data_IF_976585537883
#
_entry.id   IF_976585537883
#
_cell.length_a   1.000
_cell.length_b   1.000
_cell.length_c   1.000
_cell.angle_alpha   90.00
_cell.angle_beta   90.00
_cell.angle_gamma   90.00
#
_symmetry.space_group_name_H-M   'P 1'
#
loop_
_entity.id
_entity.type
_entity.pdbx_description
1 polymer ?
#
# COMPACT_ATOMS: atom_id res chain seq x y z
N UNK A 1 -33.85 23.62 11.04
CA UNK A 1 -32.96 22.95 9.84
C UNK A 1 -32.25 21.76 10.26
N UNK A 2 -32.80 20.58 9.99
CA UNK A 2 -32.28 19.43 10.17
C UNK A 2 -31.04 19.31 10.16
N UNK A 3 -30.08 19.46 10.58
CA UNK A 3 -28.67 19.03 10.34
C UNK A 3 -28.45 17.23 10.31
N UNK A 4 -28.62 17.30 9.18
CA UNK A 4 -28.18 15.47 8.83
C UNK A 4 -26.84 15.46 9.15
N UNK A 5 -26.77 14.73 10.26
CA UNK A 5 -25.73 13.94 11.14
C UNK A 5 -25.30 13.12 10.01
N UNK A 6 -24.29 13.52 9.52
CA UNK A 6 -23.64 12.19 8.60
C UNK A 6 -22.59 11.59 9.70
N UNK A 7 -23.04 10.10 9.48
CA UNK A 7 -22.43 8.93 10.02
C UNK A 7 -21.06 8.91 10.27
N UNK A 8 -20.64 8.86 11.36
CA UNK A 8 -18.76 8.93 10.94
C UNK A 8 -18.93 7.28 10.16
N UNK A 9 -17.69 7.77 8.85
CA UNK A 9 -17.60 5.90 8.75
C UNK A 9 -16.68 5.20 9.58
N UNK A 10 -16.66 4.23 9.41
CA UNK A 10 -16.34 3.07 10.68
C UNK A 10 -14.67 2.29 9.57
N UNK A 11 -15.04 2.53 9.01
CA UNK A 11 -13.45 2.17 7.24
C UNK A 11 -13.78 3.40 6.11
N UNK A 12 -12.56 3.78 6.31
CA UNK A 12 -12.12 4.55 4.78
C UNK A 12 -10.58 3.62 4.06
N UNK A 13 -11.40 3.68 3.15
CA UNK A 13 -10.03 2.75 2.05
C UNK A 13 -10.09 4.07 0.70
N UNK A 14 -8.59 4.15 0.61
CA UNK A 14 -7.92 5.30 -0.13
C UNK A 14 -6.70 4.45 -0.57
N UNK A 15 -7.00 5.01 -2.36
CA UNK A 15 -5.77 4.87 -3.29
C UNK A 15 -4.89 5.89 -3.12
N UNK A 16 -3.47 5.80 -3.34
CA UNK A 16 -2.45 6.41 -3.26
C UNK A 16 -2.27 7.50 -4.69
N UNK A 17 -2.00 7.13 -5.72
CA UNK A 17 -1.83 7.92 -7.06
C UNK A 17 -2.78 8.70 -7.84
N UNK A 18 -2.98 9.90 -7.20
CA UNK A 18 -3.85 10.48 -7.99
C UNK A 18 -5.39 10.70 -6.67
N UNK A 19 -5.32 10.17 -5.91
CA UNK A 19 -6.69 10.14 -4.73
C UNK A 19 -5.90 10.67 -3.28
N UNK A 20 -4.99 9.66 -2.04
CA UNK A 20 -4.55 10.24 -1.25
C UNK A 20 -3.40 11.66 -1.68
N UNK A 21 -2.53 11.28 -2.84
CA UNK A 21 -1.16 12.05 -3.06
C UNK A 21 -1.63 12.77 -3.99
N UNK A 22 -0.69 13.74 -3.94
CA UNK A 22 -1.01 14.97 -4.98
C UNK A 22 0.19 14.61 -5.70
N UNK A 23 0.04 16.14 -6.57
CA UNK A 23 1.27 16.02 -7.62
C UNK A 23 2.58 15.59 -7.28
N UNK A 24 2.85 16.30 -6.18
CA UNK A 24 4.34 15.85 -5.73
C UNK A 24 4.11 14.41 -4.63
N UNK A 25 3.69 13.70 -4.81
CA UNK A 25 3.54 12.63 -4.57
C UNK A 25 3.38 12.83 -2.75
N UNK A 26 2.89 13.71 -1.79
CA UNK A 26 2.58 13.84 -0.59
C UNK A 26 1.30 13.92 -0.01
N UNK A 27 1.10 13.68 1.05
CA UNK A 27 -0.14 13.71 1.94
C UNK A 27 -0.21 15.24 2.38
N UNK A 28 -1.00 16.19 1.75
CA UNK A 28 -0.92 17.45 2.42
C UNK A 28 -1.51 17.46 4.49
N UNK A 29 -0.75 18.47 4.95
CA UNK A 29 -1.05 18.77 6.24
C UNK A 29 -2.35 18.76 6.53
N UNK A 30 -2.73 19.29 5.86
CA UNK A 30 -4.75 19.64 5.71
C UNK A 30 -4.92 17.94 6.07
N UNK A 31 -4.86 17.62 4.98
CA UNK A 31 -5.20 15.75 4.75
C UNK A 31 -5.12 15.08 5.42
N UNK A 32 -3.94 15.39 5.75
CA UNK A 32 -3.19 14.40 7.12
C UNK A 32 -4.01 14.39 8.63
N UNK A 33 -4.07 15.72 8.68
CA UNK A 33 -4.67 16.13 9.65
C UNK A 33 -6.46 15.67 9.92
N UNK A 34 -7.05 15.51 8.59
CA UNK A 34 -7.97 15.30 8.57
C UNK A 34 -8.29 13.71 8.99
N UNK A 35 -7.47 12.65 8.51
CA UNK A 35 -7.52 11.37 8.40
C UNK A 35 -7.42 11.26 9.93
N UNK A 36 -6.41 11.70 10.66
CA UNK A 36 -6.25 11.83 11.93
C UNK A 36 -7.15 11.84 13.10
N UNK A 37 -8.10 12.83 12.77
CA UNK A 37 -9.15 12.97 13.99
C UNK A 37 -9.72 12.33 13.61
N UNK A 38 -10.43 11.42 11.95
CA UNK A 38 -11.52 10.73 11.94
C UNK A 38 -10.97 9.09 12.71
N UNK A 39 -9.66 8.47 12.40
CA UNK A 39 -9.27 7.91 13.34
C UNK A 39 -9.09 7.84 14.79
N UNK A 40 -8.82 9.18 15.36
CA UNK A 40 -9.68 9.27 16.90
C UNK A 40 -11.01 9.42 17.32
N UNK A 41 -11.34 9.58 16.11
CA UNK A 41 -13.24 9.39 15.96
C UNK A 41 -13.62 7.77 16.12
N UNK A 42 -12.53 6.75 15.68
CA UNK A 42 -13.01 5.08 15.35
C UNK A 42 -12.53 4.45 14.26
N UNK A 43 -12.87 5.64 13.24
CA UNK A 43 -12.46 5.09 12.09
C UNK A 43 -11.24 4.42 12.08
N UNK A 44 -11.30 3.13 11.28
CA UNK A 44 -9.73 2.74 10.18
C UNK A 44 -9.78 3.38 9.11
N UNK A 45 -8.14 3.57 9.10
CA UNK A 45 -7.69 3.80 7.44
C UNK A 45 -7.18 2.42 7.03
N UNK A 46 -7.46 2.11 5.55
CA UNK A 46 -6.61 1.20 4.99
C UNK A 46 -5.70 1.87 3.36
N UNK A 47 -4.77 1.91 3.49
CA UNK A 47 -4.31 2.17 2.05
C UNK A 47 -4.06 1.01 1.38
N UNK A 48 -4.78 1.39 -0.03
CA UNK A 48 -4.29 0.16 -1.06
C UNK A 48 -3.94 0.91 -2.08
N UNK A 49 -2.99 0.12 -2.77
CA UNK A 49 -2.15 0.55 -3.88
C UNK A 49 -1.50 -0.80 -4.49
N UNK A 50 -1.22 -0.49 -6.15
CA UNK A 50 0.17 -1.19 -6.62
C UNK A 50 1.51 -1.43 -6.22
N UNK A 51 1.80 -0.53 -5.63
CA UNK A 51 2.87 -0.55 -4.98
C UNK A 51 3.47 -1.56 -3.95
N UNK A 52 4.72 -2.10 -3.68
CA UNK A 52 4.94 -2.99 -2.28
C UNK A 52 4.57 -2.40 -1.04
N UNK A 53 4.73 -3.25 -0.01
CA UNK A 53 4.26 -2.84 1.33
C UNK A 53 5.56 -1.71 1.76
N UNK A 54 6.30 -1.63 1.32
CA UNK A 54 7.66 -0.72 1.69
C UNK A 54 6.78 0.35 1.42
N UNK A 55 6.39 1.01 0.05
CA UNK A 55 6.06 2.03 -0.66
C UNK A 55 4.66 2.88 -0.21
N UNK A 56 4.56 2.39 0.93
CA UNK A 56 2.79 2.49 1.69
C UNK A 56 3.87 2.93 3.33
N UNK A 57 4.67 2.25 4.06
CA UNK A 57 4.73 2.23 5.57
C UNK A 57 5.36 3.61 5.81
N UNK A 58 5.84 4.48 4.74
CA UNK A 58 6.08 6.21 5.04
C UNK A 58 4.68 6.80 5.51
N UNK A 59 4.02 6.56 4.56
CA UNK A 59 2.43 7.25 4.51
C UNK A 59 1.88 6.57 5.83
N UNK A 60 1.89 5.70 6.23
CA UNK A 60 1.18 4.82 7.11
C UNK A 60 1.59 5.53 8.54
N UNK A 61 3.19 5.99 8.64
CA UNK A 61 3.88 7.04 9.54
C UNK A 61 3.01 7.91 9.78
N UNK A 62 3.02 8.66 8.47
CA UNK A 62 2.54 9.92 8.42
C UNK A 62 1.47 10.20 9.11
N UNK A 63 0.09 9.40 8.77
CA UNK A 63 -0.75 8.82 9.51
C UNK A 63 -0.98 8.51 10.65
N UNK A 64 -0.03 8.06 11.30
CA UNK A 64 -0.12 7.32 12.35
C UNK A 64 -1.32 6.13 12.79
N UNK A 65 -1.46 5.72 11.61
CA UNK A 65 -2.16 4.60 11.32
C UNK A 65 -2.02 2.95 11.97
N UNK A 66 -0.72 2.93 12.12
CA UNK A 66 -0.74 1.80 13.41
C UNK A 66 -1.20 1.62 14.54
N UNK A 67 -1.02 3.19 15.10
CA UNK A 67 -1.92 2.58 17.07
C UNK A 67 -3.17 2.75 16.58
N UNK A 68 -4.19 2.92 14.85
CA UNK A 68 -5.74 3.11 15.08
C UNK A 68 -6.21 1.35 14.14
N UNK A 69 -5.08 0.65 14.25
CA UNK A 69 -4.95 -0.29 13.68
C UNK A 69 -5.45 -0.68 11.89
N UNK A 70 -4.72 0.19 11.75
CA UNK A 70 -4.94 0.36 10.03
C UNK A 70 -4.04 -0.57 9.23
N UNK A 71 -4.74 -0.45 8.36
CA UNK A 71 -4.06 -2.01 7.05
C UNK A 71 -3.28 -1.30 5.93
N UNK A 72 -2.70 -1.99 5.65
CA UNK A 72 -2.07 -1.88 4.27
C UNK A 72 -2.56 -3.08 3.06
N UNK A 73 -2.82 -2.56 1.97
CA UNK A 73 -3.47 -3.44 0.59
C UNK A 73 -2.20 -3.15 -0.69
N UNK A 74 -1.38 -3.99 -0.44
CA UNK A 74 -0.31 -3.61 -1.08
C UNK A 74 -0.36 -4.75 -2.81
N UNK A 75 0.62 -4.25 -3.61
CA UNK A 75 0.80 -5.25 -4.72
C UNK A 75 -0.68 -5.51 -5.84
N UNK A 76 -1.35 -4.92 -5.99
CA UNK A 76 -2.54 -4.70 -6.70
C UNK A 76 -3.61 -5.44 -5.68
N UNK A 77 -3.56 -5.50 -4.31
CA UNK A 77 -4.06 -6.49 -3.53
C UNK A 77 -4.05 -8.01 -3.36
N UNK A 78 -2.85 -8.38 -4.11
CA UNK A 78 -1.92 -9.38 -3.50
C UNK A 78 -1.53 -9.97 -1.98
N UNK A 79 -1.21 -8.61 -1.39
CA UNK A 79 -1.04 -9.39 -0.09
C UNK A 79 -1.95 -7.42 0.92
N UNK A 80 -2.66 -7.93 2.01
CA UNK A 80 -3.05 -7.46 2.88
C UNK A 80 -2.93 -7.58 4.29
N UNK A 81 -1.89 -6.44 4.90
CA UNK A 81 -1.64 -6.55 5.85
C UNK A 81 -2.09 -5.68 7.20
N UNK A 82 -1.67 -6.05 8.56
CA UNK A 82 -1.93 -4.92 9.26
C UNK A 82 -0.96 -4.30 9.49
N UNK A 83 -0.30 -3.14 10.26
CA UNK A 83 0.44 -2.57 11.26
C UNK A 83 1.19 -3.03 11.97
N UNK A 84 1.03 -4.10 12.64
CA UNK A 84 1.24 -4.53 13.88
C UNK A 84 1.79 -6.18 13.06
N UNK A 85 1.99 -6.37 12.06
CA UNK A 85 2.30 -7.56 10.74
C UNK A 85 1.81 -8.52 10.66
N UNK A 86 0.20 -8.80 11.01
CA UNK A 86 -0.38 -9.87 10.92
C UNK A 86 -0.67 -10.02 9.58
N UNK A 87 -1.02 -10.90 8.72
CA UNK A 87 -1.34 -10.91 7.14
C UNK A 87 -2.45 -11.60 7.43
N UNK A 88 -3.67 -10.75 6.86
CA UNK A 88 -5.00 -10.87 7.02
C UNK A 88 -5.10 -11.44 5.32
N UNK A 89 -4.70 -11.30 4.65
CA UNK A 89 -4.68 -12.39 2.84
C UNK A 89 -2.92 -12.19 2.48
N UNK A 90 -3.34 -12.76 1.54
CA UNK A 90 -1.90 -13.06 0.73
C UNK A 90 -2.03 -14.57 -0.67
N UNK A 91 -1.77 -13.84 -1.56
CA UNK A 91 -2.02 -14.38 -2.66
C UNK A 91 -0.31 -14.10 -3.73
N UNK A 92 0.31 -14.46 -3.07
CA UNK A 92 1.71 -14.94 -3.73
C UNK A 92 1.84 -15.86 -4.85
N UNK A 93 2.45 -15.65 -6.06
CA UNK A 93 2.62 -16.53 -6.93
C UNK A 93 3.86 -17.73 -6.09
N UNK A 94 3.31 -18.99 -6.26
CA UNK A 94 4.25 -19.87 -5.95
C UNK A 94 5.94 -19.77 -6.38
N UNK A 95 6.49 -20.51 -5.51
CA UNK A 95 8.21 -20.89 -6.12
C UNK A 95 8.46 -21.30 -7.42
N UNK A 96 7.47 -22.74 -8.22
CA UNK A 96 7.23 -22.91 -9.02
C UNK A 96 6.85 -22.11 -10.09
N UNK A 97 5.81 -21.23 -10.01
CA UNK A 97 5.03 -20.46 -11.19
C UNK A 97 6.45 -19.03 -11.19
N UNK A 98 6.71 -18.78 -10.07
CA UNK A 98 7.95 -17.32 -10.24
C UNK A 98 8.96 -17.81 -11.27
N UNK A 99 9.24 -18.88 -10.81
CA UNK A 99 10.53 -19.52 -11.92
C UNK A 99 10.13 -19.90 -13.32
N UNK A 100 9.06 -20.57 -13.64
CA UNK A 100 8.32 -20.48 -15.12
C UNK A 100 8.31 -19.15 -15.78
N UNK A 101 7.59 -17.72 -15.22
CA UNK A 101 7.49 -16.83 -15.45
C UNK A 101 8.87 -15.97 -15.54
N UNK A 102 9.67 -16.50 -14.55
CA UNK A 102 10.89 -15.66 -15.19
C UNK A 102 11.86 -16.34 -16.30
N UNK A 103 11.83 -17.54 -16.88
CA UNK A 103 12.27 -18.64 -17.53
C UNK A 103 11.78 -18.15 -18.57
N UNK A 104 10.03 -18.11 -18.84
CA UNK A 104 9.77 -17.19 -19.84
C UNK A 104 9.60 -15.99 -20.28
N UNK A 105 10.20 -15.32 -19.55
CA UNK A 105 10.66 -13.63 -19.74
C UNK A 105 11.76 -13.53 -20.14
N UNK A 106 12.99 -14.37 -20.27
CA UNK A 106 14.23 -14.49 -20.64
C UNK A 106 14.35 -14.65 -22.35
N UNK A 107 12.67 -14.82 -22.96
CA UNK A 107 12.71 -14.45 -24.36
C UNK A 107 12.43 -13.14 -24.68
N UNK A 108 12.00 -12.44 -23.98
CA UNK A 108 12.13 -10.59 -24.04
C UNK A 108 13.45 -10.07 -23.51
N UNK A 109 13.39 -8.71 -24.10
CA UNK A 109 14.27 -7.94 -23.80
C UNK A 109 13.36 -7.10 -23.07
N UNK A 110 13.63 -7.79 -21.46
CA UNK A 110 12.48 -6.92 -20.46
C UNK A 110 13.29 -7.09 -19.35
N UNK A 111 13.45 -6.17 -18.30
CA UNK A 111 13.98 -6.80 -17.00
C UNK A 111 13.11 -6.78 -15.74
N UNK A 112 13.05 -8.11 -15.98
CA UNK A 112 12.09 -8.60 -14.54
C UNK A 112 12.62 -7.72 -13.03
N UNK A 113 11.61 -7.58 -12.26
CA UNK A 113 11.80 -7.29 -10.85
C UNK A 113 11.32 -7.71 -10.30
N UNK A 114 11.50 -8.31 -9.14
CA UNK A 114 10.73 -9.12 -7.84
C UNK A 114 10.58 -8.73 -6.35
N UNK A 115 9.98 -8.04 -5.94
CA UNK A 115 9.58 -7.84 -4.37
C UNK A 115 9.84 -9.11 -3.54
N UNK A 116 10.87 -7.93 -2.70
CA UNK A 116 11.26 -9.28 -1.80
C UNK A 116 11.52 -8.76 -0.36
N UNK A 117 9.81 -9.03 0.13
CA UNK A 117 10.19 -8.31 1.17
C UNK A 117 10.17 -6.48 1.52
N UNK A 118 11.40 -5.77 2.11
CA UNK A 118 12.02 -4.90 2.17
C UNK A 118 13.07 -4.82 0.71
N UNK A 119 13.39 -5.41 -0.22
CA UNK A 119 14.47 -5.12 -1.41
C UNK A 119 13.54 -5.73 -2.50
N UNK A 120 14.26 -5.09 -3.83
CA UNK A 120 13.79 -5.61 -5.15
C UNK A 120 14.87 -6.29 -5.55
N UNK A 121 14.47 -7.42 -6.13
CA UNK A 121 15.73 -8.82 -6.64
C UNK A 121 15.59 -8.01 -8.17
N UNK A 122 16.87 -7.84 -8.73
CA UNK A 122 16.96 -7.56 -10.51
C UNK A 122 18.34 -8.50 -11.15
N UNK A 123 17.55 -9.06 -11.61
CA UNK A 123 19.23 -10.13 -12.24
C UNK A 123 20.17 -9.09 -12.53
N UNK A 124 20.09 -7.98 -13.05
CA UNK A 124 21.40 -6.57 -13.21
C UNK A 124 21.26 -5.57 -12.83
N UNK A 125 22.03 -5.16 -11.54
CA UNK A 125 21.27 -3.94 -11.35
C UNK A 125 21.80 -2.34 -11.98
N UNK A 126 22.50 -2.84 -12.88
CA UNK A 126 22.99 -1.34 -13.40
C UNK A 126 21.94 -1.11 -14.93
N UNK A 127 20.89 -1.89 -15.24
CA UNK A 127 20.46 -1.65 -16.20
C UNK A 127 18.86 -1.25 -15.74
N UNK A 128 18.77 -0.88 -14.32
CA UNK A 128 17.87 -0.27 -13.98
C UNK A 128 17.99 1.03 -13.33
N UNK A 129 18.92 2.12 -14.05
CA UNK A 129 19.10 3.26 -13.78
C UNK A 129 18.93 3.95 -15.12
#
# INVERSE_FOLDING_TARGET
MNQTTIPIPRLVVMDMDGTLLNSRKEITPETAAALRRLQDRGTRLVLASGRPERGLTRFARQLDMKRHGGILISSNGALARTLDGRTLYSNALTREDTRKVLKHLKQFDVIPMIADGESMLVENVYNCM
#
